data_IF_047359122875
#
_entry.id   IF_047359122875
#
_cell.length_a   1.000
_cell.length_b   1.000
_cell.length_c   1.000
_cell.angle_alpha   90.00
_cell.angle_beta   90.00
_cell.angle_gamma   90.00
#
_symmetry.space_group_name_H-M   'P 1'
#
loop_
_entity.id
_entity.type
_entity.pdbx_description
1 polymer ?
2 non-polymer ?
3 non-polymer ?
4 non-polymer ?
5 water ?
#
# COMPACT_ATOMS: atom_id res chain seq x y z
N UNK A 1 -13.06 -9.43 8.11
CA UNK A 1 -12.33 -9.17 6.85
C UNK A 1 -12.09 -7.68 6.71
N UNK A 2 -10.99 -7.32 6.06
CA UNK A 2 -10.64 -5.93 5.73
C UNK A 2 -10.68 -5.80 4.22
N UNK A 3 -11.62 -5.01 3.70
CA UNK A 3 -11.73 -4.69 2.26
C UNK A 3 -11.10 -3.33 2.02
N UNK A 4 -10.38 -3.15 0.91
CA UNK A 4 -9.75 -1.87 0.54
C UNK A 4 -10.88 -0.96 0.09
N UNK A 5 -11.02 0.20 0.71
CA UNK A 5 -12.07 1.19 0.37
C UNK A 5 -11.46 2.20 -0.59
N UNK A 6 -10.25 2.65 -0.31
CA UNK A 6 -9.55 3.66 -1.11
C UNK A 6 -8.05 3.61 -0.87
N UNK A 7 -7.29 4.28 -1.72
CA UNK A 7 -5.81 4.34 -1.68
C UNK A 7 -5.33 5.67 -2.22
N UNK A 8 -4.24 6.22 -1.68
CA UNK A 8 -3.48 7.35 -2.26
C UNK A 8 -2.04 6.89 -2.46
N UNK A 9 -1.44 7.05 -3.67
CA UNK A 9 -2.17 7.45 -4.89
C UNK A 9 -3.35 6.55 -5.29
N UNK A 10 -4.41 7.14 -5.85
CA UNK A 10 -5.59 6.37 -6.26
C UNK A 10 -5.30 5.47 -7.46
N UNK A 11 -5.96 4.33 -7.51
CA UNK A 11 -5.87 3.38 -8.63
C UNK A 11 -6.07 4.16 -9.94
N UNK A 12 -5.18 3.92 -10.90
CA UNK A 12 -5.27 4.37 -12.32
C UNK A 12 -5.16 5.89 -12.39
N UNK A 13 -4.73 6.53 -11.32
CA UNK A 13 -4.46 7.98 -11.27
C UNK A 13 -2.99 8.17 -11.63
N UNK A 14 -2.62 9.40 -11.94
CA UNK A 14 -1.24 9.88 -12.18
C UNK A 14 -0.98 11.00 -11.17
N UNK A 15 0.07 10.87 -10.35
CA UNK A 15 0.41 11.85 -9.27
C UNK A 15 1.88 12.25 -9.42
N UNK A 16 2.29 13.39 -8.86
CA UNK A 16 3.72 13.78 -8.71
C UNK A 16 4.26 13.02 -7.50
N UNK A 17 5.59 12.97 -7.33
CA UNK A 17 6.26 12.03 -6.39
C UNK A 17 5.54 12.03 -5.03
N UNK A 18 4.79 10.96 -4.71
CA UNK A 18 4.19 10.83 -3.38
C UNK A 18 5.25 10.40 -2.36
N UNK A 19 5.06 10.73 -1.08
CA UNK A 19 6.05 10.44 -0.02
C UNK A 19 5.85 9.01 0.44
N UNK A 20 4.61 8.52 0.34
CA UNK A 20 4.23 7.15 0.76
C UNK A 20 2.93 6.71 0.08
N UNK A 21 2.56 5.43 0.23
CA UNK A 21 1.25 4.94 -0.19
C UNK A 21 0.41 4.81 1.06
N UNK A 22 -0.87 5.10 0.95
CA UNK A 22 -1.81 5.00 2.09
C UNK A 22 -3.02 4.18 1.64
N UNK A 23 -3.23 2.99 2.19
CA UNK A 23 -4.31 2.05 1.82
C UNK A 23 -5.29 2.08 2.98
N UNK A 24 -6.53 2.46 2.73
CA UNK A 24 -7.57 2.60 3.78
C UNK A 24 -8.52 1.43 3.66
N UNK A 25 -8.72 0.68 4.74
CA UNK A 25 -9.52 -0.56 4.75
C UNK A 25 -10.79 -0.33 5.57
N UNK A 26 -11.70 -1.29 5.45
CA UNK A 26 -13.04 -1.29 6.09
C UNK A 26 -12.98 -1.83 7.53
N UNK A 27 -11.85 -2.43 7.94
CA UNK A 27 -11.61 -2.86 9.33
C UNK A 27 -10.13 -2.70 9.58
N UNK A 28 -9.74 -2.73 10.85
CA UNK A 28 -8.31 -2.65 11.24
C UNK A 28 -7.48 -3.74 10.57
N UNK A 29 -6.26 -3.41 10.23
CA UNK A 29 -5.28 -4.37 9.69
C UNK A 29 -4.01 -4.37 10.54
N UNK A 30 -3.29 -5.47 10.45
CA UNK A 30 -2.06 -5.69 11.27
C UNK A 30 -0.83 -5.49 10.38
N UNK A 31 -0.02 -4.43 10.61
CA UNK A 31 1.18 -4.15 9.81
C UNK A 31 2.17 -5.34 9.87
N UNK A 32 2.20 -6.03 11.00
CA UNK A 32 3.21 -7.07 11.28
C UNK A 32 2.86 -8.29 10.42
N UNK A 33 1.59 -8.54 10.09
CA UNK A 33 1.23 -9.79 9.33
C UNK A 33 0.87 -9.52 7.87
N UNK A 34 0.51 -8.29 7.54
CA UNK A 34 0.21 -7.79 6.19
C UNK A 34 1.48 -7.71 5.33
N UNK A 35 1.34 -8.03 4.04
CA UNK A 35 2.43 -7.94 3.03
C UNK A 35 2.02 -6.97 1.93
N UNK A 36 2.94 -6.15 1.45
CA UNK A 36 2.68 -5.25 0.30
C UNK A 36 3.90 -5.30 -0.62
N UNK A 37 3.65 -5.58 -1.88
CA UNK A 37 4.67 -5.59 -2.95
C UNK A 37 4.45 -4.38 -3.85
N UNK A 38 5.49 -3.62 -4.14
CA UNK A 38 5.45 -2.48 -5.08
C UNK A 38 6.44 -2.76 -6.22
N UNK A 39 6.00 -2.66 -7.47
CA UNK A 39 6.91 -2.82 -8.64
C UNK A 39 6.69 -1.72 -9.67
N UNK A 40 7.76 -1.36 -10.39
CA UNK A 40 7.80 -0.28 -11.41
C UNK A 40 8.21 -0.97 -12.70
N UNK A 41 7.29 -1.09 -13.67
CA UNK A 41 7.51 -1.84 -14.95
C UNK A 41 8.33 -3.12 -14.68
N UNK A 42 7.80 -4.04 -13.86
CA UNK A 42 8.44 -5.34 -13.55
C UNK A 42 9.50 -5.27 -12.45
N UNK A 43 10.16 -4.12 -12.24
CA UNK A 43 11.25 -3.93 -11.24
C UNK A 43 10.63 -3.81 -9.83
N UNK A 44 10.81 -4.81 -8.94
CA UNK A 44 10.50 -4.72 -7.47
C UNK A 44 11.08 -3.42 -6.90
N UNK A 45 10.28 -2.68 -6.12
CA UNK A 45 10.67 -1.36 -5.56
C UNK A 45 10.82 -1.54 -4.05
N UNK A 46 11.97 -1.19 -3.49
CA UNK A 46 12.23 -1.46 -2.06
C UNK A 46 11.24 -0.67 -1.20
N UNK A 47 10.65 -1.38 -0.26
CA UNK A 47 9.82 -0.76 0.82
C UNK A 47 10.56 -0.79 2.16
N UNK A 48 10.72 0.35 2.83
CA UNK A 48 11.43 0.43 4.13
C UNK A 48 10.50 0.14 5.29
N UNK A 49 9.22 0.44 5.22
CA UNK A 49 8.35 0.25 6.40
C UNK A 49 6.88 0.13 6.08
N UNK A 50 6.15 -0.56 6.97
CA UNK A 50 4.67 -0.71 7.02
C UNK A 50 4.28 -0.23 8.40
N UNK A 51 3.17 0.51 8.52
CA UNK A 51 2.67 0.98 9.84
C UNK A 51 1.22 1.41 9.73
N UNK A 52 0.44 1.19 10.81
CA UNK A 52 -0.95 1.67 10.99
C UNK A 52 -0.87 2.78 12.04
N UNK A 53 -0.81 4.07 11.66
CA UNK A 53 -0.60 5.12 12.67
C UNK A 53 -1.76 5.31 13.66
N UNK A 54 -2.99 5.05 13.25
CA UNK A 54 -4.22 5.37 14.01
C UNK A 54 -4.62 4.20 14.91
N UNK A 55 -5.30 4.55 16.00
CA UNK A 55 -5.93 3.58 16.92
C UNK A 55 -6.80 2.54 16.20
N UNK A 56 -7.63 2.94 15.22
CA UNK A 56 -8.60 2.01 14.55
C UNK A 56 -7.85 1.07 13.57
N UNK A 57 -6.57 1.33 13.34
CA UNK A 57 -5.70 0.54 12.43
C UNK A 57 -6.27 0.45 11.01
N UNK A 58 -7.12 1.37 10.54
CA UNK A 58 -7.80 1.17 9.23
C UNK A 58 -6.91 1.65 8.07
N UNK A 59 -5.98 2.55 8.32
CA UNK A 59 -5.07 3.03 7.28
C UNK A 59 -3.66 2.45 7.45
N UNK A 60 -3.17 1.84 6.37
CA UNK A 60 -1.83 1.24 6.26
C UNK A 60 -0.94 2.16 5.44
N UNK A 61 0.11 2.64 6.05
CA UNK A 61 1.07 3.56 5.41
C UNK A 61 2.25 2.69 4.96
N UNK A 62 2.52 2.66 3.64
CA UNK A 62 3.65 1.92 3.02
C UNK A 62 4.70 2.94 2.60
N UNK A 63 5.88 2.90 3.20
CA UNK A 63 6.96 3.87 2.97
C UNK A 63 8.05 3.28 2.08
N UNK A 64 8.19 3.71 0.80
CA UNK A 64 9.34 3.28 0.00
C UNK A 64 10.69 3.73 0.59
N UNK A 65 11.75 2.98 0.30
CA UNK A 65 13.13 3.23 0.77
C UNK A 65 13.62 4.53 0.12
N UNK A 66 13.21 4.74 -1.12
CA UNK A 66 13.63 5.91 -1.93
C UNK A 66 12.38 6.60 -2.47
N UNK A 67 12.42 7.94 -2.66
CA UNK A 67 11.28 8.66 -3.22
C UNK A 67 10.91 8.08 -4.60
N UNK A 68 9.62 7.93 -4.91
CA UNK A 68 9.17 7.24 -6.16
C UNK A 68 9.54 8.10 -7.38
N UNK A 69 10.21 7.50 -8.35
CA UNK A 69 10.61 8.14 -9.62
C UNK A 69 9.43 8.07 -10.59
N UNK A 70 9.46 8.84 -11.66
CA UNK A 70 8.38 8.79 -12.65
C UNK A 70 8.25 7.36 -13.17
N UNK A 71 7.03 6.89 -13.46
CA UNK A 71 6.78 5.56 -14.02
C UNK A 71 5.46 4.93 -13.64
N UNK A 72 5.29 3.70 -14.09
CA UNK A 72 4.07 2.88 -13.92
C UNK A 72 4.30 1.89 -12.78
N UNK A 73 3.43 1.94 -11.77
CA UNK A 73 3.62 1.22 -10.51
C UNK A 73 2.48 0.24 -10.35
N UNK A 74 2.79 -0.93 -9.84
CA UNK A 74 1.75 -1.90 -9.42
C UNK A 74 1.96 -2.22 -7.94
N UNK A 75 0.83 -2.26 -7.23
CA UNK A 75 0.72 -2.60 -5.79
C UNK A 75 0.00 -3.94 -5.68
N UNK A 76 0.65 -4.94 -5.07
CA UNK A 76 0.02 -6.23 -4.72
C UNK A 76 -0.04 -6.33 -3.20
N UNK A 77 -1.23 -6.47 -2.63
CA UNK A 77 -1.43 -6.43 -1.16
C UNK A 77 -2.08 -7.72 -0.63
N UNK A 78 -1.60 -8.21 0.52
CA UNK A 78 -2.17 -9.34 1.28
C UNK A 78 -2.39 -8.87 2.71
N UNK A 79 -3.62 -8.52 3.03
CA UNK A 79 -3.98 -7.90 4.33
C UNK A 79 -4.34 -8.96 5.33
N UNK A 80 -3.97 -8.74 6.58
CA UNK A 80 -4.42 -9.56 7.72
C UNK A 80 -5.18 -8.61 8.65
N UNK A 81 -6.46 -8.86 8.87
CA UNK A 81 -7.33 -8.00 9.71
C UNK A 81 -7.11 -8.34 11.19
N UNK A 82 -7.64 -7.51 12.09
CA UNK A 82 -7.51 -7.72 13.55
C UNK A 82 -8.22 -9.02 13.96
N UNK A 83 -9.13 -9.55 13.12
CA UNK A 83 -9.84 -10.83 13.39
C UNK A 83 -9.03 -12.01 12.85
N UNK A 84 -7.83 -11.73 12.33
CA UNK A 84 -6.88 -12.73 11.76
C UNK A 84 -7.28 -13.15 10.35
N UNK A 85 -8.35 -12.62 9.74
CA UNK A 85 -8.82 -13.00 8.38
C UNK A 85 -7.97 -12.36 7.28
N UNK A 86 -7.79 -13.09 6.18
CA UNK A 86 -6.89 -12.68 5.08
C UNK A 86 -7.74 -12.18 3.92
N UNK A 87 -7.29 -11.12 3.27
CA UNK A 87 -7.83 -10.54 2.03
C UNK A 87 -6.65 -10.11 1.15
N UNK A 88 -6.90 -9.93 -0.14
CA UNK A 88 -5.82 -9.60 -1.10
C UNK A 88 -6.39 -8.91 -2.33
N UNK A 89 -5.56 -8.14 -2.99
CA UNK A 89 -5.87 -7.47 -4.25
C UNK A 89 -4.63 -6.89 -4.87
N UNK A 90 -4.83 -6.15 -5.95
CA UNK A 90 -3.80 -5.38 -6.64
C UNK A 90 -4.46 -4.18 -7.29
N UNK A 91 -3.64 -3.22 -7.62
CA UNK A 91 -4.01 -2.04 -8.43
C UNK A 91 -2.74 -1.36 -8.91
N UNK A 92 -2.91 -0.46 -9.87
CA UNK A 92 -1.80 0.28 -10.51
C UNK A 92 -2.06 1.77 -10.42
N UNK A 93 -1.00 2.54 -10.50
CA UNK A 93 -1.02 4.00 -10.64
C UNK A 93 0.27 4.42 -11.34
N UNK A 94 0.35 5.69 -11.68
CA UNK A 94 1.49 6.25 -12.41
C UNK A 94 1.98 7.47 -11.64
N UNK A 95 3.29 7.64 -11.59
CA UNK A 95 3.96 8.85 -11.04
C UNK A 95 4.36 9.68 -12.27
N UNK A 96 3.71 10.84 -12.40
CA UNK A 96 3.85 11.70 -13.59
C UNK A 96 5.29 12.11 -13.78
N UNK A 97 5.72 12.20 -15.04
CA UNK A 97 7.09 12.62 -15.43
C UNK A 97 7.34 14.05 -14.97
X LIG B 1 -13.11 -11.58 8.52
X LIG C 1 -8.56 -9.28 5.84
X LIG D 1 -1.58 3.81 -3.50
X LIG E 1 8.24 -4.13 -2.83
X LIG F 1 -5.90 6.07 1.84
X LIG G 1 -9.15 3.89 -5.25
X LIG G 1 -7.64 4.10 -5.28
X LIG G 1 -9.75 4.82 -4.22
X LIG G 1 -9.48 2.43 -4.89
X LIG G 1 -9.73 4.19 -6.63
#
# INVERSE_FOLDING_TARGET
>A
HAHLKSATPAADSTVAAPADLRLTFSAGVEATFTKVSLSKDGTEVAIKGLETPDADKKTLVVTPAAPLAAGNYKVVWNAVSVDTHKSNGEYSFKVGQ
>B hetero
1 CU CU
>C hetero
1 CL CL
>D hetero
1 CL CL
>E hetero
1 CL CL
>F hetero
1 CL CL
>G hetero
1 PO4 P O1 O2 O3 O4
#
